data_IF_741370540871
#
_entry.id   IF_741370540871
#
_cell.length_a   1.000
_cell.length_b   1.000
_cell.length_c   1.000
_cell.angle_alpha   90.00
_cell.angle_beta   90.00
_cell.angle_gamma   90.00
#
_symmetry.space_group_name_H-M   'P 1'
#
loop_
_entity.id
_entity.type
_entity.pdbx_description
1 polymer ?
#
# COMPACT_ATOMS: atom_id res chain seq x y z
N UNK A 1 -19.52 -10.60 -6.55
CA UNK A 1 -19.18 -9.90 -5.47
C UNK A 1 -19.05 -11.08 -4.42
N UNK A 2 -19.29 -11.69 -3.83
CA UNK A 2 -19.11 -12.77 -3.36
C UNK A 2 -17.82 -13.45 -3.78
N UNK A 3 -17.93 -14.19 -4.84
CA UNK A 3 -16.36 -15.15 -5.37
C UNK A 3 -15.25 -14.29 -5.35
N UNK A 4 -15.47 -12.49 -5.64
CA UNK A 4 -14.14 -11.90 -5.27
C UNK A 4 -13.41 -11.95 -4.42
N UNK A 5 -14.25 -12.32 -3.01
CA UNK A 5 -13.64 -11.94 -1.54
C UNK A 5 -13.15 -13.06 -1.22
N UNK A 6 -13.91 -14.20 -1.13
CA UNK A 6 -13.31 -15.72 -1.46
C UNK A 6 -12.09 -16.01 -2.10
N UNK A 7 -11.85 -15.14 -3.65
CA UNK A 7 -10.69 -15.46 -4.40
C UNK A 7 -9.59 -14.36 -3.84
N UNK A 8 -9.61 -13.60 -3.85
CA UNK A 8 -8.68 -12.28 -3.16
C UNK A 8 -8.05 -12.76 -1.93
N UNK A 9 -7.81 -14.03 -1.49
CA UNK A 9 -7.91 -14.42 -0.08
C UNK A 9 -7.88 -16.04 0.26
N UNK A 10 -8.73 -16.71 -1.19
CA UNK A 10 -8.28 -18.48 -1.15
C UNK A 10 -6.79 -18.34 -1.14
N UNK A 11 -6.23 -18.52 0.10
CA UNK A 11 -5.50 -19.59 -0.15
C UNK A 11 -5.41 -20.71 0.72
N UNK A 12 -6.46 -21.22 -0.17
CA UNK A 12 -6.96 -22.79 0.35
C UNK A 12 -5.82 -23.26 0.87
N UNK A 13 -5.48 -24.17 2.04
CA UNK A 13 -4.27 -24.70 2.68
C UNK A 13 -4.00 -26.24 1.84
N UNK A 14 -3.87 -25.97 0.74
CA UNK A 14 -3.10 -27.26 0.28
C UNK A 14 -1.12 -27.60 0.36
N UNK A 15 -1.09 -28.33 1.27
CA UNK A 15 0.18 -28.98 1.92
C UNK A 15 1.59 -27.78 1.29
N UNK A 16 1.65 -26.88 2.08
CA UNK A 16 2.92 -26.59 2.43
C UNK A 16 2.76 -25.16 2.98
N UNK A 17 2.97 -24.91 4.56
CA UNK A 17 2.59 -24.51 5.26
C UNK A 17 2.10 -22.27 5.27
N UNK A 18 0.95 -22.47 4.98
CA UNK A 18 0.51 -21.23 4.49
C UNK A 18 -1.14 -20.57 5.22
N UNK A 19 -1.10 -19.66 6.49
CA UNK A 19 -1.89 -19.44 7.12
C UNK A 19 -3.08 -18.15 6.99
N UNK A 20 -3.99 -18.61 6.36
CA UNK A 20 -4.98 -17.67 6.40
C UNK A 20 -5.76 -17.33 7.18
N UNK A 21 -5.62 -15.95 7.64
CA UNK A 21 -6.74 -15.39 8.45
C UNK A 21 -7.74 -14.38 8.20
N UNK A 22 -9.00 -14.10 8.31
CA UNK A 22 -10.02 -13.50 8.30
C UNK A 22 -11.03 -13.59 8.96
N UNK A 23 -11.48 -12.76 9.75
CA UNK A 23 -13.00 -12.69 10.52
C UNK A 23 -14.02 -12.56 9.61
N UNK A 24 -14.85 -13.37 9.80
CA UNK A 24 -16.25 -13.19 9.01
C UNK A 24 -16.79 -11.89 9.12
N UNK A 25 -17.29 -11.31 10.59
CA UNK A 25 -17.60 -10.05 9.96
C UNK A 25 -16.83 -9.46 9.47
N UNK A 26 -15.65 -8.88 9.00
CA UNK A 26 -14.79 -8.23 8.27
C UNK A 26 -14.73 -8.60 6.58
N UNK A 27 -14.77 -9.49 6.88
CA UNK A 27 -14.91 -10.39 5.08
C UNK A 27 -16.36 -9.49 5.13
N UNK A 28 -17.56 -9.60 5.44
CA UNK A 28 -18.42 -8.99 5.27
C UNK A 28 -19.24 -7.47 5.36
N UNK A 29 -18.35 -7.13 6.40
CA UNK A 29 -18.24 -5.23 6.14
C UNK A 29 -17.18 -4.49 5.10
N UNK A 30 -16.42 -5.30 4.55
CA UNK A 30 -15.70 -5.06 3.46
C UNK A 30 -16.40 -5.10 2.08
N UNK A 31 -17.37 -5.87 1.80
CA UNK A 31 -18.34 -5.30 0.89
C UNK A 31 -18.59 -3.94 1.25
N UNK A 32 -18.97 -3.12 2.35
CA UNK A 32 -19.58 -1.82 2.24
C UNK A 32 -18.39 -0.68 2.44
N UNK A 33 -16.71 -1.48 2.33
CA UNK A 33 -15.58 -0.65 2.24
C UNK A 33 -15.72 -0.04 1.11
N UNK A 34 -14.77 1.43 0.91
CA UNK A 34 -14.54 2.23 -0.14
C UNK A 34 -13.76 0.93 -0.87
N UNK A 35 -13.47 1.43 -2.38
CA UNK A 35 -12.74 0.51 -3.06
C UNK A 35 -10.85 0.52 -3.11
N UNK A 36 -10.63 1.41 -2.13
CA UNK A 36 -9.16 1.48 -1.68
C UNK A 36 -8.91 0.19 -0.55
N UNK A 37 -7.84 -0.73 -1.14
CA UNK A 37 -7.57 -1.61 0.11
C UNK A 37 -5.74 -1.58 0.07
N UNK A 38 -5.49 -1.04 1.02
CA UNK A 38 -4.28 -1.22 1.71
C UNK A 38 -3.66 -2.44 2.17
N UNK A 39 -2.48 -2.67 1.41
CA UNK A 39 -1.26 -3.65 1.74
C UNK A 39 -0.47 -3.43 2.52
N UNK A 40 -0.26 -4.22 3.46
CA UNK A 40 1.40 -4.12 4.08
C UNK A 40 1.48 -5.54 4.45
N UNK A 41 2.89 -5.54 4.24
CA UNK A 41 3.81 -6.24 4.43
C UNK A 41 5.31 -6.18 5.82
N UNK A 42 5.21 -7.23 6.38
CA UNK A 42 6.22 -7.54 7.22
C UNK A 42 7.33 -8.98 7.31
N UNK A 43 8.51 -8.72 7.23
CA UNK A 43 9.46 -9.61 7.56
C UNK A 43 9.40 -10.46 8.99
N UNK A 44 9.33 -11.64 8.84
CA UNK A 44 9.03 -12.28 9.89
C UNK A 44 10.61 -12.82 10.35
N UNK A 45 11.08 -12.41 11.51
CA UNK A 45 12.29 -12.27 12.47
C UNK A 45 12.44 -13.63 13.30
N UNK A 46 13.12 -14.81 13.19
CA UNK A 46 12.79 -15.45 14.11
C UNK A 46 13.02 -17.53 13.62
N UNK A 47 12.83 -18.29 14.26
CA UNK A 47 13.31 -19.66 13.87
C UNK A 47 12.51 -19.73 12.58
N UNK A 48 11.25 -19.07 12.06
CA UNK A 48 10.08 -19.17 10.96
C UNK A 48 10.95 -18.20 9.52
N UNK A 49 11.22 -18.12 9.07
CA UNK A 49 11.45 -17.30 7.76
C UNK A 49 10.71 -17.12 7.18
N UNK A 50 9.97 -16.33 6.72
CA UNK A 50 8.30 -15.85 6.57
C UNK A 50 8.43 -14.13 6.02
N UNK A 51 6.53 -14.22 5.53
CA UNK A 51 5.99 -12.92 5.31
C UNK A 51 5.13 -12.50 5.69
N UNK A 52 4.24 -11.94 6.68
CA UNK A 52 3.04 -11.60 7.09
C UNK A 52 2.77 -10.56 6.21
N UNK A 53 1.65 -10.48 5.07
CA UNK A 53 0.70 -9.95 4.60
C UNK A 53 -0.51 -9.44 5.23
N UNK A 54 -0.99 -8.20 5.09
CA UNK A 54 -2.09 -7.68 5.81
C UNK A 54 -2.64 -7.04 5.41
N UNK A 55 -4.16 -7.24 4.91
CA UNK A 55 -5.22 -6.08 4.23
C UNK A 55 -5.76 -5.85 4.67
N UNK A 56 -5.81 -4.71 4.77
CA UNK A 56 -6.75 -3.51 5.39
C UNK A 56 -7.61 -2.50 4.32
N UNK A 57 -8.65 -2.32 4.60
CA UNK A 57 -9.67 -1.57 3.77
C UNK A 57 -10.29 -0.13 4.90
N UNK A 58 -10.64 0.73 4.21
CA UNK A 58 -11.92 1.51 4.55
C UNK A 58 -12.87 1.35 4.71
N UNK A 59 -13.57 1.85 6.32
CA UNK A 59 -15.02 2.30 5.65
C UNK A 59 -15.77 3.65 5.28
N UNK A 60 -17.27 3.75 5.10
CA UNK A 60 -17.46 4.93 4.46
C UNK A 60 -17.04 6.39 5.44
N UNK A 61 -17.16 5.51 7.19
CA UNK A 61 -16.59 6.28 8.09
C UNK A 61 -15.39 6.32 8.71
N UNK A 62 -14.43 6.21 7.64
CA UNK A 62 -13.34 6.14 7.95
C UNK A 62 -12.29 5.37 8.65
N UNK A 63 -13.28 4.70 9.14
CA UNK A 63 -12.43 3.68 10.06
C UNK A 63 -11.40 2.69 9.10
N UNK A 64 -10.55 2.44 9.93
CA UNK A 64 -9.75 0.96 9.18
C UNK A 64 -10.25 -0.26 9.74
N UNK A 65 -10.41 -1.04 8.85
CA UNK A 65 -10.76 -2.45 9.10
C UNK A 65 -9.94 -3.94 8.53
N UNK A 66 -9.24 -4.58 9.66
CA UNK A 66 -8.42 -5.26 9.16
C UNK A 66 -9.53 -6.31 8.37
N UNK A 67 -9.33 -7.00 7.31
CA UNK A 67 -9.92 -7.42 6.25
C UNK A 67 -9.46 -8.99 6.69
N UNK A 68 -7.89 -9.24 6.72
CA UNK A 68 -7.69 -9.96 6.72
C UNK A 68 -6.24 -10.19 6.71
N UNK A 69 -5.32 -11.58 7.40
CA UNK A 69 -4.01 -11.59 6.94
C UNK A 69 -3.44 -13.15 6.57
N UNK A 70 -2.09 -13.16 6.11
CA UNK A 70 -1.64 -14.49 5.85
C UNK A 70 -0.53 -13.86 6.03
N UNK A 71 -0.30 -15.38 6.38
CA UNK A 71 1.30 -15.75 7.24
C UNK A 71 2.04 -16.88 6.02
N UNK A 72 3.12 -16.34 5.06
CA UNK A 72 3.32 -17.48 4.07
C UNK A 72 4.53 -17.34 4.83
N UNK A 73 5.05 -18.98 4.81
CA UNK A 73 5.78 -19.24 4.90
C UNK A 73 6.55 -20.33 3.82
N UNK A 74 7.90 -19.74 3.33
CA UNK A 74 8.45 -19.96 1.76
C UNK A 74 7.65 -19.48 0.40
N UNK A 75 8.23 -19.44 -0.19
CA UNK A 75 7.76 -18.72 -1.73
C UNK A 75 6.13 -18.31 -1.95
N UNK A 76 5.88 -16.83 -2.22
CA UNK A 76 4.82 -16.35 -2.45
C UNK A 76 4.09 -16.79 -3.71
N UNK A 77 3.61 -18.48 -3.69
CA UNK A 77 2.68 -18.99 -4.86
C UNK A 77 0.87 -18.58 -4.06
N UNK A 78 0.53 -17.58 -4.28
CA UNK A 78 -0.70 -16.74 -4.42
C UNK A 78 -1.37 -17.08 -5.90
N UNK A 79 -2.89 -17.21 -5.43
CA UNK A 79 -3.38 -17.53 -7.32
C UNK A 79 -3.91 -15.88 -7.66
N UNK A 80 -3.99 -16.11 -8.98
CA UNK A 80 -4.37 -14.98 -9.78
C UNK A 80 -5.50 -14.44 -9.62
N UNK A 81 -5.92 -13.13 -9.57
CA UNK A 81 -7.99 -12.56 -9.24
C UNK A 81 -7.33 -11.36 -9.84
N UNK A 82 -8.66 -11.01 -10.67
CA UNK A 82 -8.93 -9.76 -11.10
C UNK A 82 -9.57 -9.16 -10.40
N UNK A 83 -9.70 -7.60 -10.12
CA UNK A 83 -10.04 -6.71 -8.87
C UNK A 83 -10.73 -5.30 -9.29
N UNK A 84 -11.18 -4.33 -8.70
CA UNK A 84 -12.09 -2.93 -9.62
C UNK A 84 -10.91 -2.64 -8.31
N UNK A 85 -10.54 -3.10 -7.12
CA UNK A 85 -10.12 -2.05 -6.07
C UNK A 85 -8.62 -1.53 -6.18
N UNK A 86 -8.13 -0.63 -5.81
CA UNK A 86 -7.24 0.25 -5.81
C UNK A 86 -6.14 -0.12 -4.72
N UNK A 87 -5.37 -0.48 -5.02
CA UNK A 87 -4.14 -0.90 -3.96
C UNK A 87 -3.28 0.38 -3.13
N UNK A 88 -2.90 -0.01 -1.99
CA UNK A 88 -2.28 1.04 -1.63
C UNK A 88 -0.61 0.17 -1.27
N UNK A 89 0.30 0.17 -1.21
CA UNK A 89 1.06 -0.33 -0.97
C UNK A 89 2.37 0.50 -0.46
N UNK A 90 3.27 -0.49 0.53
CA UNK A 90 4.58 0.17 0.56
C UNK A 90 5.26 0.12 -0.27
N UNK A 91 6.57 0.86 -0.86
CA UNK A 91 6.96 0.90 -1.70
C UNK A 91 8.20 -0.44 -1.65
N UNK A 92 8.05 -1.58 -1.15
CA UNK A 92 8.77 -2.70 -1.10
C UNK A 92 8.65 -3.89 -2.01
N UNK A 93 9.96 -3.76 -2.90
CA UNK A 93 9.92 -4.58 -4.14
C UNK A 93 9.26 -6.03 -4.06
N UNK A 94 9.31 -6.56 -3.28
CA UNK A 94 8.80 -7.69 -3.20
C UNK A 94 7.12 -7.80 -2.78
N UNK A 95 6.69 -6.89 -2.29
CA UNK A 95 5.14 -6.16 -2.48
C UNK A 95 4.75 -5.83 -3.96
N UNK A 96 5.64 -4.84 -4.58
CA UNK A 96 5.08 -4.95 -5.83
C UNK A 96 5.09 -5.31 -6.67
N UNK A 97 5.94 -6.77 -6.83
CA UNK A 97 6.14 -7.77 -7.62
C UNK A 97 4.66 -8.78 -7.83
N UNK A 98 4.72 -8.83 -6.24
CA UNK A 98 3.81 -9.79 -5.71
C UNK A 98 1.98 -9.34 -6.15
N UNK A 99 1.72 -7.75 -6.25
CA UNK A 99 0.93 -7.20 -6.39
C UNK A 99 0.45 -7.05 -8.00
N UNK A 100 1.62 -6.91 -8.97
CA UNK A 100 1.25 -7.28 -10.21
C UNK A 100 1.15 -8.97 -10.65
N UNK A 101 1.93 -9.54 -10.02
CA UNK A 101 1.68 -11.25 -10.36
C UNK A 101 0.37 -11.22 -10.23
N UNK A 102 -0.04 -10.88 -8.89
CA UNK A 102 -1.55 -11.26 -7.96
C UNK A 102 -2.71 -10.73 -8.83
N UNK A 103 -2.70 -9.45 -9.52
CA UNK A 103 -3.56 -8.52 -9.66
C UNK A 103 -3.04 -7.84 -10.82
N UNK A 104 -3.98 -8.04 -12.29
CA UNK A 104 -3.62 -7.71 -13.74
C UNK A 104 -4.81 -6.26 -13.39
N UNK A 105 -3.90 -5.10 -13.77
CA UNK A 105 -4.87 -4.03 -14.52
C UNK A 105 -5.25 -3.29 -13.16
N UNK A 106 -5.05 -3.48 -11.96
CA UNK A 106 -5.58 -2.53 -10.88
C UNK A 106 -4.34 -1.32 -10.76
N UNK A 107 -4.98 -0.56 -10.49
CA UNK A 107 -4.42 0.63 -9.83
C UNK A 107 -3.59 0.33 -8.82
N UNK A 108 -2.14 0.51 -8.72
CA UNK A 108 -1.69 0.75 -7.62
C UNK A 108 -0.93 2.08 -7.59
N UNK A 109 -1.24 2.74 -5.91
CA UNK A 109 -0.75 3.88 -5.42
C UNK A 109 0.57 3.44 -4.42
N UNK A 110 1.37 4.28 -4.40
CA UNK A 110 1.97 4.63 -3.26
C UNK A 110 1.32 5.07 -1.63
N UNK A 111 2.06 4.53 -0.55
CA UNK A 111 1.76 5.61 0.93
C UNK A 111 2.35 6.69 0.30
N UNK A 112 2.00 7.90 0.76
CA UNK A 112 2.77 8.95 0.97
C UNK A 112 3.75 8.62 2.59
N UNK A 113 3.23 8.27 3.38
CA UNK A 113 3.79 8.09 5.00
C UNK A 113 4.84 7.43 4.71
N UNK A 114 4.84 5.96 3.91
CA UNK A 114 6.26 5.50 3.19
C UNK A 114 7.13 5.48 2.84
N UNK A 115 6.51 6.94 1.50
CA UNK A 115 7.34 7.33 0.65
C UNK A 115 8.39 8.56 1.85
N UNK A 116 7.66 9.29 2.67
CA UNK A 116 7.71 10.10 3.90
C UNK A 116 9.18 9.00 4.84
N UNK A 117 8.71 8.07 5.12
CA UNK A 117 9.45 7.51 6.05
C UNK A 117 10.66 6.66 5.55
N UNK A 118 10.53 6.33 4.28
CA UNK A 118 11.62 6.09 3.64
C UNK A 118 13.08 6.91 3.41
N UNK A 119 12.42 8.52 3.20
CA UNK A 119 13.27 9.76 2.81
C UNK A 119 13.63 9.77 4.48
N UNK A 120 12.57 9.79 5.52
CA UNK A 120 13.61 9.81 6.36
C UNK A 120 14.39 9.64 6.95
N UNK A 121 14.42 8.49 7.17
CA UNK A 121 15.80 7.56 6.98
C UNK A 121 17.11 8.39 7.00
N UNK A 122 17.13 9.11 6.28
CA UNK A 122 18.18 10.04 5.53
C UNK A 122 18.04 11.67 6.05
N UNK A 123 17.15 11.84 6.51
CA UNK A 123 17.02 13.39 6.79
C UNK A 123 15.59 13.79 7.97
N UNK A 124 15.63 14.71 8.68
CA UNK A 124 14.96 14.81 10.04
C UNK A 124 14.17 16.20 10.01
N UNK A 125 14.28 16.83 8.68
CA UNK A 125 13.27 17.93 8.46
C UNK A 125 11.99 17.86 8.40
N UNK A 126 11.10 18.77 9.40
CA UNK A 126 9.76 19.18 9.04
C UNK A 126 9.29 19.99 7.94
N UNK A 127 10.14 20.81 7.04
CA UNK A 127 10.24 21.08 5.99
C UNK A 127 10.07 20.09 4.62
N UNK A 128 10.77 19.59 4.74
CA UNK A 128 11.02 17.92 3.92
C UNK A 128 9.38 17.30 3.65
N UNK A 129 8.99 16.83 4.84
CA UNK A 129 7.84 16.50 5.17
C UNK A 129 6.47 17.46 4.32
N UNK A 130 6.28 18.74 4.87
CA UNK A 130 5.71 19.15 4.34
C UNK A 130 5.60 19.56 2.68
N UNK A 131 7.11 19.99 2.34
CA UNK A 131 6.91 19.89 0.79
C UNK A 131 6.80 18.48 0.09
N UNK A 132 7.17 17.15 0.57
CA UNK A 132 6.70 15.84 0.05
C UNK A 132 5.51 15.86 0.31
N UNK A 133 4.40 16.07 1.22
CA UNK A 133 3.35 16.15 1.76
C UNK A 133 2.54 16.97 0.25
N UNK A 134 2.73 18.76 -0.11
CA UNK A 134 2.40 19.39 -1.36
C UNK A 134 2.43 18.69 -2.33
N UNK A 135 4.06 18.47 -2.63
CA UNK A 135 3.93 17.34 -4.14
C UNK A 135 3.02 16.42 -4.49
N UNK A 136 2.54 15.23 -3.49
CA UNK A 136 1.86 14.83 -3.01
C UNK A 136 0.06 14.73 -3.43
N UNK A 137 0.32 16.10 -3.03
CA UNK A 137 -1.86 16.87 -2.75
C UNK A 137 -1.44 18.08 -3.85
N UNK A 138 -0.90 17.69 -5.33
CA UNK A 138 -0.57 18.90 -6.39
C UNK A 138 -2.12 18.00 -7.11
N UNK A 139 -3.30 19.05 -7.73
CA UNK A 139 -3.87 17.96 -8.14
C UNK A 139 -3.98 18.35 -10.20
N UNK A 140 -2.82 19.19 -10.15
CA UNK A 140 -2.66 19.37 -11.76
C UNK A 140 -0.96 19.66 -11.47
N UNK A 141 -0.14 19.20 -13.06
CA UNK A 141 1.29 19.37 -13.66
C UNK A 141 1.81 20.04 -12.98
N UNK A 142 1.08 21.52 -13.39
CA UNK A 142 1.77 22.59 -13.06
C UNK A 142 2.31 23.36 -11.39
N UNK A 143 1.11 22.89 -10.51
CA UNK A 143 1.28 22.64 -9.39
C UNK A 143 2.17 22.37 -8.74
N UNK A 144 2.66 20.53 -9.30
CA UNK A 144 3.57 19.48 -8.72
C UNK A 144 4.87 19.90 -9.22
N UNK A 145 4.86 20.54 -10.19
CA UNK A 145 6.27 21.35 -11.03
C UNK A 145 6.25 22.16 -9.92
N UNK A 146 6.02 23.06 -9.34
CA UNK A 146 6.23 24.19 -8.60
C UNK A 146 6.70 23.72 -7.22
N UNK A 147 6.11 22.34 -6.55
CA UNK A 147 6.30 22.08 -5.49
C UNK A 147 7.80 20.93 -5.57
N UNK A 148 8.14 20.26 -6.51
CA UNK A 148 9.38 19.61 -7.12
C UNK A 148 10.18 19.91 -7.39
N UNK A 149 10.45 21.43 -7.60
CA UNK A 149 11.15 22.83 -8.01
C UNK A 149 12.17 22.99 -6.35
N UNK A 150 10.66 23.27 -5.45
CA UNK A 150 11.32 23.45 -4.36
C UNK A 150 11.37 22.63 -3.71
N UNK A 151 11.16 21.47 -3.50
CA UNK A 151 11.99 20.17 -3.08
C UNK A 151 13.49 19.65 -3.24
N UNK A 152 13.71 20.22 -4.92
CA UNK A 152 15.25 19.72 -5.18
C UNK A 152 16.18 21.13 -4.70
N UNK A 153 15.55 22.04 -3.80
CA UNK A 153 16.22 23.26 -3.60
C UNK A 153 16.69 22.46 -2.19
N UNK A 154 15.87 21.82 -1.58
CA UNK A 154 15.83 21.68 -0.02
C UNK A 154 16.63 20.22 -0.13
N UNK A 155 16.24 19.30 -1.02
CA UNK A 155 16.80 17.93 -0.80
C UNK A 155 16.89 17.18 -2.24
N UNK A 156 17.80 17.31 -3.04
CA UNK A 156 18.52 16.82 -4.40
C UNK A 156 18.04 15.32 -4.29
N UNK A 157 17.99 14.03 -3.53
CA UNK A 157 18.29 12.88 -3.28
C UNK A 157 16.83 12.77 -2.90
N UNK A 158 16.16 13.17 -2.03
CA UNK A 158 14.48 12.94 -2.31
C UNK A 158 13.65 13.62 -3.63
N UNK A 159 14.37 14.69 -4.55
CA UNK A 159 13.97 15.00 -5.51
C UNK A 159 13.93 13.97 -6.76
N UNK A 160 15.20 13.56 -6.64
CA UNK A 160 15.82 12.17 -7.85
C UNK A 160 14.96 10.75 -7.38
N UNK A 161 14.34 10.42 -5.60
CA UNK A 161 13.15 9.75 -5.67
C UNK A 161 12.35 9.88 -6.33
N UNK A 162 11.46 10.82 -6.17
CA UNK A 162 10.16 11.30 -6.16
C UNK A 162 10.05 11.46 -7.86
N UNK A 163 10.95 11.48 -8.42
CA UNK A 163 10.25 12.24 -9.89
C UNK A 163 10.35 11.00 -10.75
N UNK A 164 11.09 9.47 -10.31
CA UNK A 164 11.13 8.04 -10.74
C UNK A 164 9.42 7.72 -10.43
N UNK A 165 8.73 8.50 -9.80
CA UNK A 165 7.34 7.71 -9.94
C UNK A 165 6.25 8.95 -10.35
N UNK A 166 5.76 8.25 -10.94
CA UNK A 166 4.24 9.15 -11.77
C UNK A 166 3.57 10.02 -10.89
N UNK A 167 3.00 11.44 -10.86
CA UNK A 167 2.49 11.98 -9.92
C UNK A 167 1.45 11.17 -9.82
N UNK A 168 0.73 10.49 -10.86
CA UNK A 168 -0.90 9.84 -10.79
C UNK A 168 -0.85 8.70 -9.64
N UNK A 169 0.44 8.14 -10.16
CA UNK A 169 0.21 6.64 -8.89
C UNK A 169 0.62 6.82 -7.51
N UNK A 170 0.68 8.41 -7.08
CA UNK A 170 0.79 9.18 -5.19
C UNK A 170 -0.70 9.28 -4.23
N UNK A 171 -0.75 8.74 -3.62
CA UNK A 171 -2.06 8.83 -3.25
C UNK A 171 -1.97 9.28 -1.92
N UNK A 172 -2.89 10.47 -1.44
CA UNK A 172 -3.23 10.30 -0.23
C UNK A 172 -4.75 9.95 0.55
N UNK A 173 -3.80 8.73 1.33
CA UNK A 173 -4.82 7.62 1.63
C UNK A 173 -4.90 8.12 3.55
N UNK A 174 -3.87 8.67 4.23
CA UNK A 174 -3.47 8.50 5.88
C UNK A 174 -3.62 9.74 6.76
N UNK A 175 -4.05 11.15 5.76
CA UNK A 175 -4.23 12.38 6.44
C UNK A 175 -4.50 13.19 6.41
N UNK A 176 -6.44 13.10 6.00
CA UNK A 176 -7.48 13.76 6.23
C UNK A 176 -7.85 13.75 7.47
N UNK A 177 -7.17 12.78 8.06
CA UNK A 177 -7.82 12.12 9.56
C UNK A 177 -6.36 12.42 10.40
N UNK A 178 -5.64 13.32 10.24
CA UNK A 178 -4.21 13.30 11.65
C UNK A 178 -4.42 15.25 11.73
N UNK A 179 -5.04 15.97 11.17
CA UNK A 179 -5.39 17.26 11.82
C UNK A 179 -6.44 17.14 12.95
#
# INVERSE_FOLDING_TARGET
MMRMMQNILLVEGSKNSKGYICFKGCKESSLNCRPIIRLDGCFLKGYYRGQILATIGGDPNYQMLLIAYVVLIDNPCVQRVRSTYTFISNQQKGLLSTINDLFHGVDQRFCVRHLYNNSRKKFHSKKLKELIWRTTKATYLQAWEREMKELKLVNVEVFKHLIRIPPEVVTLFYLEYLN
#
